data_IF_637276208000
#
_entry.id   IF_637276208000
#
_cell.length_a   1.000
_cell.length_b   1.000
_cell.length_c   1.000
_cell.angle_alpha   90.00
_cell.angle_beta   90.00
_cell.angle_gamma   90.00
#
_symmetry.space_group_name_H-M   'P 1'
#
loop_
_entity.id
_entity.type
_entity.pdbx_description
1 polymer ?
#
# COMPACT_ATOMS: atom_id res chain seq x y z
N UNK A 1 -4.25 7.14 49.33
CA UNK A 1 -5.49 7.19 49.32
C UNK A 1 -6.21 6.97 47.99
N UNK A 2 -5.91 5.64 47.02
CA UNK A 2 -6.64 5.43 46.39
C UNK A 2 -7.81 4.42 46.36
N UNK A 3 -8.93 5.34 45.81
CA UNK A 3 -9.88 4.56 46.22
C UNK A 3 -10.02 4.45 44.73
N UNK A 4 -10.31 3.19 44.59
CA UNK A 4 -10.74 2.42 43.34
C UNK A 4 -12.01 2.58 43.00
N UNK A 5 -12.53 3.62 42.29
CA UNK A 5 -13.80 3.66 41.92
C UNK A 5 -14.10 2.58 40.75
N UNK A 6 -15.07 1.66 40.97
CA UNK A 6 -15.16 0.62 40.30
C UNK A 6 -16.42 1.27 39.01
N UNK A 7 -15.81 2.36 38.11
CA UNK A 7 -16.09 2.75 37.00
C UNK A 7 -16.27 1.50 35.63
N UNK A 8 -17.49 1.67 35.39
CA UNK A 8 -17.46 0.68 34.04
C UNK A 8 -17.85 2.43 33.17
N UNK A 9 -17.12 2.22 31.86
CA UNK A 9 -16.68 2.70 30.71
C UNK A 9 -17.55 2.32 29.30
N UNK A 10 -18.31 3.45 28.63
CA UNK A 10 -18.81 3.06 27.43
C UNK A 10 -17.50 3.14 26.44
N UNK A 11 -17.70 2.54 25.06
CA UNK A 11 -16.53 2.59 24.15
C UNK A 11 -16.27 3.88 23.77
N UNK A 12 -17.27 4.70 23.19
CA UNK A 12 -17.30 6.26 22.97
C UNK A 12 -16.56 7.27 24.40
N UNK A 13 -16.73 6.61 25.35
CA UNK A 13 -16.77 7.39 26.45
C UNK A 13 -15.00 7.67 26.85
N UNK A 14 -14.18 6.73 26.80
CA UNK A 14 -12.95 6.13 26.75
C UNK A 14 -11.70 6.85 25.51
N UNK A 15 -12.87 6.91 24.32
CA UNK A 15 -12.21 7.48 23.15
C UNK A 15 -11.77 8.64 23.47
N UNK A 16 -13.40 9.46 24.04
CA UNK A 16 -13.20 10.96 24.27
C UNK A 16 -12.25 11.26 24.99
N UNK A 17 -12.11 10.67 26.25
CA UNK A 17 -11.12 10.97 27.74
C UNK A 17 -10.16 10.96 26.50
N UNK A 18 -9.32 9.57 25.82
CA UNK A 18 -7.86 9.73 25.11
C UNK A 18 -7.96 10.79 24.04
N UNK A 19 -8.85 11.02 23.35
CA UNK A 19 -8.33 12.45 22.55
C UNK A 19 -8.84 13.73 22.84
N UNK A 20 -9.13 13.90 24.08
CA UNK A 20 -9.15 15.08 24.80
C UNK A 20 -7.91 15.90 25.68
N UNK A 21 -7.42 14.20 25.54
CA UNK A 21 -5.64 14.91 26.22
C UNK A 21 -4.80 15.63 26.13
N UNK A 22 -4.89 15.67 24.57
CA UNK A 22 -3.95 16.73 23.76
C UNK A 22 -4.67 17.02 22.25
N UNK A 23 -4.18 18.50 21.88
CA UNK A 23 -4.95 19.30 21.21
C UNK A 23 -4.44 18.44 19.53
N UNK A 24 -4.52 17.22 19.23
CA UNK A 24 -4.61 16.27 18.01
C UNK A 24 -4.59 16.98 16.75
N UNK A 25 -6.23 17.06 16.67
CA UNK A 25 -6.67 18.01 15.70
C UNK A 25 -6.30 19.64 15.29
N UNK A 26 -5.20 19.79 15.61
CA UNK A 26 -4.54 20.89 15.56
C UNK A 26 -3.29 20.54 15.29
N UNK A 27 -2.37 19.58 15.36
CA UNK A 27 -1.43 19.55 15.04
C UNK A 27 -1.45 18.61 13.53
N UNK A 28 -1.93 17.94 13.74
CA UNK A 28 -2.65 17.43 12.15
C UNK A 28 -3.04 18.62 11.30
N UNK A 29 -3.78 19.31 11.28
CA UNK A 29 -3.85 20.55 11.05
C UNK A 29 -2.69 21.49 10.29
N UNK A 30 -2.18 21.53 10.93
CA UNK A 30 -0.54 22.53 11.03
C UNK A 30 0.29 21.40 10.66
N UNK A 31 0.80 20.70 10.64
CA UNK A 31 1.87 19.67 10.41
C UNK A 31 1.69 18.52 9.30
N UNK A 32 0.81 17.99 8.96
CA UNK A 32 -0.15 16.92 7.88
C UNK A 32 0.14 17.81 6.37
N UNK A 33 0.64 17.12 5.83
CA UNK A 33 0.79 17.74 4.43
C UNK A 33 -0.09 16.77 3.48
N UNK A 34 -0.88 16.95 2.77
CA UNK A 34 -1.79 15.86 1.83
C UNK A 34 -1.26 16.31 0.22
N UNK A 35 -0.27 15.16 -0.19
CA UNK A 35 0.01 15.16 -1.87
C UNK A 35 -1.07 15.06 -2.48
N UNK A 36 -1.49 16.43 -3.32
CA UNK A 36 -2.68 16.14 -4.64
C UNK A 36 -2.57 15.46 -5.78
N UNK A 37 -3.00 14.98 -6.01
CA UNK A 37 -2.96 13.80 -7.62
C UNK A 37 -2.39 14.90 -8.59
N UNK A 38 -1.39 14.55 -9.14
CA UNK A 38 -1.09 15.05 -10.65
C UNK A 38 -1.55 14.32 -11.77
N UNK A 39 -2.01 15.01 -12.62
CA UNK A 39 -2.30 14.06 -14.10
C UNK A 39 -0.96 13.44 -14.74
N UNK A 40 -1.62 12.44 -15.09
CA UNK A 40 -0.21 11.61 -15.50
C UNK A 40 0.09 12.57 -16.97
N UNK A 41 1.45 12.57 -17.22
CA UNK A 41 1.96 13.07 -18.66
C UNK A 41 1.57 12.08 -19.73
N UNK A 42 0.61 12.84 -20.80
CA UNK A 42 0.68 12.41 -21.79
C UNK A 42 1.22 11.63 -22.94
N UNK A 43 2.68 12.26 -23.39
CA UNK A 43 3.68 11.59 -24.11
C UNK A 43 4.72 10.49 -23.32
N UNK A 44 4.95 9.89 -24.58
CA UNK A 44 5.88 9.05 -23.75
C UNK A 44 7.47 9.80 -23.82
N UNK A 45 8.03 9.53 -22.69
CA UNK A 45 9.71 9.97 -22.53
C UNK A 45 10.79 9.40 -23.21
N UNK A 46 10.60 8.43 -23.81
CA UNK A 46 11.31 7.79 -24.53
C UNK A 46 10.98 6.98 -25.57
N UNK A 47 11.83 7.28 -26.55
CA UNK A 47 11.70 6.60 -27.95
C UNK A 47 11.68 5.63 -28.08
N UNK A 48 11.34 4.88 -29.41
CA UNK A 48 10.73 3.43 -28.97
C UNK A 48 11.55 2.54 -28.75
N UNK A 49 12.77 2.38 -29.86
CA UNK A 49 14.26 1.59 -29.84
C UNK A 49 14.77 1.42 -28.27
N UNK A 50 14.99 3.02 -27.21
CA UNK A 50 15.08 2.90 -26.09
C UNK A 50 13.65 1.94 -25.18
N UNK A 51 12.88 2.18 -25.50
CA UNK A 51 12.34 1.44 -24.27
C UNK A 51 12.14 -0.31 -24.89
N UNK A 52 12.16 -0.26 -25.85
CA UNK A 52 12.67 -1.60 -26.20
C UNK A 52 13.66 -2.35 -25.58
N UNK A 53 14.86 -1.89 -25.51
CA UNK A 53 16.07 -2.15 -25.01
C UNK A 53 15.73 -2.18 -23.49
N UNK A 54 15.31 -1.11 -23.13
CA UNK A 54 14.51 -1.33 -21.61
C UNK A 54 14.06 -2.38 -20.96
N UNK A 55 12.94 -2.80 -22.03
CA UNK A 55 12.02 -3.65 -21.56
C UNK A 55 12.93 -5.23 -21.50
N UNK A 56 13.92 -5.36 -22.77
CA UNK A 56 15.24 -6.57 -22.70
C UNK A 56 15.85 -6.62 -21.64
N UNK A 57 16.13 -5.14 -21.06
CA UNK A 57 17.72 -5.05 -19.75
C UNK A 57 16.57 -5.55 -18.74
N UNK A 58 15.24 -5.41 -18.27
CA UNK A 58 14.52 -5.80 -17.64
C UNK A 58 13.65 -6.78 -17.44
N UNK A 59 13.92 -7.60 -18.47
CA UNK A 59 13.71 -9.03 -18.94
C UNK A 59 11.82 -9.15 -19.17
N UNK A 60 11.62 -8.07 -19.66
CA UNK A 60 9.60 -8.01 -19.58
C UNK A 60 9.01 -8.82 -21.43
N UNK A 61 8.79 -9.75 -21.05
CA UNK A 61 8.57 -10.54 -22.58
C UNK A 61 7.06 -10.01 -23.40
N UNK A 62 7.01 -10.43 -24.29
CA UNK A 62 5.71 -9.77 -25.53
C UNK A 62 4.92 -10.02 -24.56
N UNK A 63 4.40 -11.34 -23.99
CA UNK A 63 3.42 -11.75 -22.99
C UNK A 63 3.43 -11.18 -22.27
N UNK A 64 4.32 -10.75 -20.81
CA UNK A 64 4.10 -9.27 -20.33
C UNK A 64 3.42 -8.33 -20.26
N UNK A 65 3.50 -7.78 -21.33
CA UNK A 65 3.36 -6.90 -22.10
C UNK A 65 1.65 -6.97 -22.79
N UNK A 66 1.74 -7.66 -23.76
CA UNK A 66 0.28 -8.27 -24.19
C UNK A 66 -1.01 -8.67 -22.94
N UNK A 67 -0.46 -9.31 -22.65
CA UNK A 67 -1.31 -9.96 -21.51
C UNK A 67 -1.69 -9.31 -20.26
N UNK A 68 -0.37 -8.22 -19.59
CA UNK A 68 -0.71 -7.92 -18.27
C UNK A 68 -0.74 -6.44 -18.33
N UNK A 69 -0.20 -5.79 -18.81
CA UNK A 69 0.39 -4.34 -19.13
C UNK A 69 -0.93 -3.91 -19.95
N UNK A 70 -1.47 -3.70 -21.13
CA UNK A 70 -2.28 -3.72 -21.97
C UNK A 70 -4.02 -4.20 -21.19
N UNK A 71 -3.75 -4.87 -20.69
CA UNK A 71 -5.55 -5.32 -20.17
C UNK A 71 -5.23 -4.43 -18.49
N UNK A 72 -4.54 -4.49 -17.67
CA UNK A 72 -4.20 -3.38 -16.63
C UNK A 72 -4.32 -2.02 -16.93
N UNK A 73 -4.03 -1.16 -18.22
CA UNK A 73 -4.14 0.15 -18.58
C UNK A 73 -5.47 -0.13 -19.24
N UNK A 74 -6.50 -1.52 -20.04
CA UNK A 74 -7.70 -0.80 -20.44
C UNK A 74 -8.48 -1.03 -18.52
N UNK A 75 -7.84 -0.96 -17.75
CA UNK A 75 -8.73 -1.21 -16.47
C UNK A 75 -9.12 -2.71 -15.97
N UNK A 76 -8.95 -3.20 -16.85
CA UNK A 76 -9.30 -5.02 -16.59
C UNK A 76 -8.20 -5.44 -15.98
N UNK A 77 -8.51 -6.47 -14.86
CA UNK A 77 -7.65 -7.42 -14.42
C UNK A 77 -6.85 -8.05 -15.23
N UNK A 78 -5.97 -8.75 -15.42
CA UNK A 78 -5.39 -9.91 -15.79
C UNK A 78 -5.48 -11.12 -15.43
N UNK A 79 -6.97 -11.82 -16.15
CA UNK A 79 -7.20 -13.15 -15.56
C UNK A 79 -7.03 -14.52 -16.43
N UNK A 80 -6.47 -15.17 -15.68
CA UNK A 80 -5.97 -16.43 -16.59
C UNK A 80 -6.53 -17.66 -15.83
N UNK A 81 -6.34 -18.88 -16.54
CA UNK A 81 -7.22 -20.08 -16.28
C UNK A 81 -6.05 -20.78 -15.94
N UNK A 82 -6.59 -22.28 -15.27
CA UNK A 82 -5.14 -23.46 -15.29
C UNK A 82 -4.41 -22.64 -14.00
N UNK A 83 -3.68 -23.61 -13.51
CA UNK A 83 -2.47 -23.88 -12.57
C UNK A 83 -0.90 -23.67 -13.27
N UNK A 84 -0.39 -23.25 -12.67
CA UNK A 84 0.47 -22.34 -12.80
C UNK A 84 2.20 -23.55 -13.32
N UNK A 85 2.23 -23.72 -14.23
CA UNK A 85 3.11 -25.00 -14.88
C UNK A 85 4.19 -25.00 -15.19
N UNK A 86 4.78 -23.71 -14.98
CA UNK A 86 6.16 -23.46 -15.13
C UNK A 86 7.07 -24.20 -14.38
N UNK A 87 8.33 -25.03 -13.81
CA UNK A 87 9.17 -24.78 -13.38
C UNK A 87 9.41 -23.70 -12.06
N UNK A 88 9.97 -24.24 -10.38
CA UNK A 88 10.21 -23.39 -10.09
C UNK A 88 10.83 -22.70 -10.15
N UNK A 89 11.21 -21.54 -9.87
CA UNK A 89 12.47 -20.12 -10.19
C UNK A 89 13.29 -20.98 -10.13
N UNK A 90 13.96 -21.22 -8.93
CA UNK A 90 15.64 -21.76 -8.71
C UNK A 90 16.04 -22.76 -9.78
N UNK A 91 14.97 -23.40 -10.16
CA UNK A 91 15.06 -24.98 -11.12
C UNK A 91 14.79 -24.53 -12.69
N UNK A 92 14.66 -23.10 -12.92
CA UNK A 92 14.44 -22.70 -14.24
C UNK A 92 15.85 -22.26 -14.98
N UNK A 93 15.70 -22.55 -15.94
CA UNK A 93 17.22 -22.37 -17.01
C UNK A 93 16.54 -20.69 -17.61
N UNK A 94 15.86 -20.31 -17.52
CA UNK A 94 15.12 -18.86 -17.83
C UNK A 94 15.60 -18.03 -16.87
N UNK A 95 15.33 -16.24 -17.74
CA UNK A 95 15.84 -15.42 -16.45
C UNK A 95 14.36 -15.07 -16.28
N UNK A 96 14.83 -14.99 -14.60
CA UNK A 96 13.47 -14.84 -13.87
C UNK A 96 14.04 -13.45 -12.93
N UNK A 97 12.79 -12.62 -12.73
CA UNK A 97 13.15 -11.05 -11.72
C UNK A 97 12.95 -11.83 -10.47
N UNK A 98 13.68 -10.85 -9.56
CA UNK A 98 13.47 -10.93 -8.18
C UNK A 98 11.97 -11.25 -7.62
N UNK A 99 10.93 -10.28 -7.99
CA UNK A 99 9.77 -10.23 -7.35
C UNK A 99 9.39 -12.33 -7.56
N UNK A 100 10.06 -12.83 -8.74
CA UNK A 100 9.28 -14.17 -8.66
C UNK A 100 9.67 -15.23 -7.75
N UNK A 101 10.68 -14.94 -6.84
CA UNK A 101 11.14 -15.79 -6.07
C UNK A 101 9.97 -15.60 -4.66
N UNK A 102 9.58 -14.49 -4.53
CA UNK A 102 8.38 -14.02 -3.34
C UNK A 102 7.32 -14.35 -3.79
N UNK A 103 6.81 -15.61 -3.15
CA UNK A 103 5.67 -15.99 -2.96
C UNK A 103 4.62 -15.38 -1.82
N UNK A 104 3.64 -14.70 -1.98
CA UNK A 104 2.46 -14.20 -1.34
C UNK A 104 2.07 -15.06 -0.08
N UNK A 105 2.18 -14.88 1.06
CA UNK A 105 1.57 -15.71 2.01
C UNK A 105 0.18 -15.29 1.86
N UNK A 106 -0.67 -15.88 2.63
CA UNK A 106 -2.13 -15.81 2.93
C UNK A 106 -2.21 -16.42 4.15
N UNK A 107 -3.55 -15.66 5.10
CA UNK A 107 -3.84 -16.19 6.08
C UNK A 107 -4.83 -17.50 5.90
N UNK A 108 -5.08 -18.67 6.62
CA UNK A 108 -5.79 -20.07 6.73
C UNK A 108 -6.92 -20.12 8.17
N UNK A 109 -6.82 -20.85 8.56
CA UNK A 109 -7.54 -21.42 9.65
C UNK A 109 -7.43 -20.49 10.94
N UNK A 110 -6.09 -19.76 10.91
CA UNK A 110 -5.53 -19.09 12.25
C UNK A 110 -6.46 -17.65 11.86
N UNK A 111 -6.51 -17.38 10.80
CA UNK A 111 -7.38 -15.59 10.77
C UNK A 111 -8.12 -16.00 9.52
N UNK A 112 -9.25 -15.10 9.35
CA UNK A 112 -9.95 -15.05 8.46
C UNK A 112 -9.30 -14.12 6.93
N UNK A 113 -9.29 -14.20 6.35
CA UNK A 113 -8.99 -13.16 4.65
C UNK A 113 -10.55 -12.03 4.78
N UNK A 114 -10.03 -10.95 4.84
CA UNK A 114 -10.91 -9.65 4.17
C UNK A 114 -11.44 -9.61 2.99
N UNK A 115 -12.17 -9.62 2.46
CA UNK A 115 -12.98 -9.32 1.60
C UNK A 115 -12.77 -8.01 0.99
N UNK A 116 -11.30 -8.07 -0.03
CA UNK A 116 -11.37 -6.55 -0.53
C UNK A 116 -12.43 -5.80 -1.80
N UNK A 117 -13.46 -6.42 -1.84
CA UNK A 117 -14.63 -5.93 -2.75
C UNK A 117 -15.87 -5.86 -1.80
N UNK A 118 -15.98 -6.25 -0.69
CA UNK A 118 -17.27 -6.00 0.18
C UNK A 118 -16.81 -5.43 1.50
N UNK A 119 -15.47 -5.62 2.05
CA UNK A 119 -15.08 -4.69 2.98
C UNK A 119 -13.89 -3.39 2.89
N UNK A 120 -14.11 -2.96 1.33
CA UNK A 120 -13.07 -2.48 1.20
C UNK A 120 -13.00 -1.21 2.09
N UNK A 121 -14.09 -0.82 2.79
CA UNK A 121 -14.38 0.18 3.99
C UNK A 121 -13.26 0.37 4.80
N UNK A 122 -12.96 -0.84 5.56
CA UNK A 122 -12.34 -0.99 6.47
C UNK A 122 -10.52 -1.27 5.92
N UNK A 123 -10.10 -1.18 4.98
CA UNK A 123 -9.06 -1.62 4.22
C UNK A 123 -8.63 0.13 3.58
N UNK A 124 -7.24 0.22 3.79
CA UNK A 124 -6.37 1.73 3.50
C UNK A 124 -5.37 1.53 2.52
N UNK A 125 -5.00 2.48 1.49
CA UNK A 125 -3.68 2.37 1.14
C UNK A 125 -2.69 3.71 1.33
N UNK A 126 -3.06 4.23 2.06
CA UNK A 126 -2.61 5.28 2.55
C UNK A 126 -1.27 5.29 3.03
N UNK A 127 -0.05 5.86 2.51
CA UNK A 127 1.26 6.11 2.99
C UNK A 127 1.28 7.06 3.86
N UNK A 128 2.37 6.88 4.83
CA UNK A 128 2.72 8.29 5.59
C UNK A 128 4.36 8.46 5.12
N UNK A 129 5.22 9.57 4.46
CA UNK A 129 6.27 9.98 4.18
C UNK A 129 6.75 10.69 5.20
N UNK A 130 7.81 10.43 5.88
CA UNK A 130 8.39 11.34 6.97
C UNK A 130 8.99 10.82 8.28
N UNK A 131 9.62 11.71 8.84
CA UNK A 131 10.35 11.04 10.08
C UNK A 131 9.30 10.80 10.70
N UNK A 132 9.36 9.40 11.47
CA UNK A 132 8.92 8.48 12.64
C UNK A 132 9.42 9.14 14.10
N UNK A 133 8.82 9.81 14.66
CA UNK A 133 9.18 10.27 15.84
C UNK A 133 8.93 9.50 16.89
N UNK A 134 9.72 9.52 18.41
CA UNK A 134 9.55 8.24 19.43
C UNK A 134 7.77 8.10 19.64
N UNK A 135 7.34 6.89 19.98
CA UNK A 135 5.87 6.72 20.43
C UNK A 135 5.46 6.88 21.47
N UNK A 136 6.73 7.11 22.52
CA UNK A 136 6.29 6.85 23.98
C UNK A 136 6.27 8.85 24.00
N UNK A 137 6.98 9.18 23.28
CA UNK A 137 6.90 10.84 23.40
C UNK A 137 5.35 11.75 22.26
N UNK A 138 4.80 12.57 23.14
CA UNK A 138 3.60 12.71 22.32
C UNK A 138 3.42 14.17 22.19
N UNK A 139 4.14 14.43 20.91
CA UNK A 139 3.92 16.22 19.97
C UNK A 139 3.68 16.09 18.67
N UNK A 140 3.75 17.51 18.48
CA UNK A 140 3.40 18.11 17.02
C UNK A 140 4.29 17.27 16.21
N UNK A 141 5.09 17.13 15.83
CA UNK A 141 6.61 16.37 15.49
C UNK A 141 6.40 15.15 14.78
N UNK A 142 5.25 14.65 15.48
CA UNK A 142 4.78 13.29 15.33
C UNK A 142 3.96 13.17 13.85
N UNK A 143 3.36 14.41 13.67
CA UNK A 143 2.15 14.65 12.34
C UNK A 143 2.61 15.71 11.96
N UNK A 144 4.50 15.98 11.24
CA UNK A 144 4.97 16.48 10.29
C UNK A 144 4.86 15.55 9.26
N UNK A 145 4.13 14.95 8.53
CA UNK A 145 4.57 13.93 7.67
C UNK A 145 3.84 14.81 6.43
N UNK A 146 4.23 13.46 5.15
CA UNK A 146 3.31 14.04 4.05
C UNK A 146 2.72 12.56 3.45
N UNK A 147 1.08 12.96 3.38
CA UNK A 147 0.51 11.80 3.53
C UNK A 147 0.36 11.62 1.91
N UNK A 148 0.06 10.22 1.27
CA UNK A 148 -0.09 9.95 0.05
C UNK A 148 -1.20 8.76 0.19
N UNK A 149 -2.40 9.16 -0.55
CA UNK A 149 -3.71 8.31 -0.67
C UNK A 149 -3.39 6.65 -1.32
N UNK A 150 -2.36 6.33 -2.42
CA UNK A 150 -1.72 5.05 -2.52
C UNK A 150 -0.16 5.50 -2.55
N UNK A 151 0.25 4.13 -2.84
CA UNK A 151 1.66 3.72 -2.43
C UNK A 151 2.33 4.18 -4.42
N UNK A 152 1.16 4.59 -5.20
CA UNK A 152 1.22 4.50 -6.78
C UNK A 152 1.36 5.65 -6.84
N UNK A 153 1.96 6.35 -7.44
CA UNK A 153 2.74 7.96 -7.70
C UNK A 153 2.33 8.21 -9.30
#
# INVERSE_FOLDING_TARGET
>A
TCLTVIQVYENTEVKRQVASSNPYGRWVKENLRPLKPANFLAAAALENEAILRYQQAFVYSSEDVQMVIESMAARKGAYFLHGDDIPLVVMSQKPHMLYDYFKQRFAQVTNPPIDPLREGLVLSLEVNLGKRGNILEVGPENASQVILPSPVL
#
